data_IF_805117750550
#
_entry.id   IF_805117750550
#
_cell.length_a   1.000
_cell.length_b   1.000
_cell.length_c   1.000
_cell.angle_alpha   90.00
_cell.angle_beta   90.00
_cell.angle_gamma   90.00
#
_symmetry.space_group_name_H-M   'P 1'
#
loop_
_entity.id
_entity.type
_entity.pdbx_description
1 polymer ?
#
# COMPACT_ATOMS: atom_id res chain seq x y z
N UNK A 1 -18.62 13.47 2.40
CA UNK A 1 -17.80 12.56 1.31
C UNK A 1 -16.54 12.97 1.08
N UNK A 2 -15.16 12.60 0.69
CA UNK A 2 -14.04 13.00 0.33
C UNK A 2 -14.06 13.68 -0.94
N UNK A 3 -13.47 14.87 -1.65
CA UNK A 3 -13.18 14.81 -2.99
C UNK A 3 -12.54 13.95 -3.39
N UNK A 4 -11.56 13.91 -4.88
CA UNK A 4 -10.74 12.87 -5.39
C UNK A 4 -9.55 14.10 -4.76
N UNK A 5 -9.61 15.09 -5.29
CA UNK A 5 -8.76 16.30 -4.91
C UNK A 5 -8.04 16.29 -3.60
N UNK A 6 -9.27 16.47 -2.25
CA UNK A 6 -9.50 16.34 -1.27
C UNK A 6 -8.42 15.35 -0.66
N UNK A 7 -8.59 13.98 -1.12
CA UNK A 7 -7.81 12.53 -0.94
C UNK A 7 -6.39 12.81 -1.51
N UNK A 8 -6.14 13.34 -2.43
CA UNK A 8 -5.00 13.81 -2.47
C UNK A 8 -4.00 14.54 -2.26
N UNK A 9 -4.64 15.33 -1.80
CA UNK A 9 -4.12 16.36 -0.98
C UNK A 9 -3.80 15.95 0.59
N UNK A 10 -4.59 14.95 1.03
CA UNK A 10 -4.22 14.17 2.54
C UNK A 10 -3.17 12.86 1.66
N UNK A 11 -2.82 12.34 0.88
CA UNK A 11 -1.87 11.98 0.60
C UNK A 11 -0.52 12.62 1.07
N UNK A 12 -0.70 14.04 -0.07
CA UNK A 12 0.41 14.32 -0.28
C UNK A 12 1.18 15.22 1.17
N UNK A 13 -0.16 15.82 2.21
CA UNK A 13 0.15 15.91 3.57
C UNK A 13 1.93 15.62 4.28
N UNK A 14 2.36 16.46 4.79
CA UNK A 14 3.94 16.12 5.49
C UNK A 14 3.20 15.76 6.64
N UNK A 15 3.62 14.04 6.74
CA UNK A 15 3.26 13.34 8.25
C UNK A 15 4.58 12.58 9.23
N UNK A 16 4.82 12.33 10.04
CA UNK A 16 5.52 11.76 10.87
C UNK A 16 4.43 10.31 11.51
N UNK A 17 5.54 9.52 11.44
CA UNK A 17 4.52 8.29 12.70
C UNK A 17 4.92 8.45 13.53
N UNK A 18 3.82 8.30 14.52
CA UNK A 18 4.15 8.26 16.24
C UNK A 18 4.87 7.02 16.83
N UNK A 19 5.42 7.10 17.84
CA UNK A 19 6.29 5.98 18.11
C UNK A 19 7.26 5.72 17.23
N UNK A 20 9.19 4.96 17.48
CA UNK A 20 9.59 4.51 16.66
C UNK A 20 9.21 3.51 15.72
N UNK A 21 8.29 3.72 14.59
CA UNK A 21 7.76 2.45 13.98
C UNK A 21 8.65 1.16 13.56
N UNK A 22 8.46 -0.03 14.30
CA UNK A 22 9.73 -0.78 13.65
C UNK A 22 8.42 -2.04 13.55
N UNK A 23 8.99 -3.04 12.60
CA UNK A 23 8.88 -3.69 11.58
C UNK A 23 9.79 -4.98 12.42
N UNK A 24 9.18 -6.07 13.28
CA UNK A 24 9.55 -7.47 13.77
C UNK A 24 9.18 -9.02 12.78
N UNK A 25 9.68 -9.12 11.92
CA UNK A 25 9.02 -10.34 10.79
C UNK A 25 8.52 -11.18 11.86
N UNK A 26 8.76 -11.86 13.04
CA UNK A 26 7.94 -12.60 13.92
C UNK A 26 6.24 -12.26 14.04
N UNK A 27 6.15 -11.36 13.93
CA UNK A 27 4.90 -10.66 13.45
C UNK A 27 4.13 -10.51 12.04
N UNK A 28 3.03 -10.39 11.68
CA UNK A 28 2.58 -10.49 10.22
C UNK A 28 1.48 -9.24 10.35
N UNK A 29 1.13 -8.02 11.36
CA UNK A 29 0.39 -7.43 11.14
C UNK A 29 1.09 -6.20 11.95
N UNK A 30 1.09 -5.02 11.63
CA UNK A 30 1.37 -3.63 11.68
C UNK A 30 0.51 -2.61 11.96
N UNK A 31 -0.15 -1.59 12.37
CA UNK A 31 -0.53 -0.48 12.80
C UNK A 31 0.51 0.75 13.57
N UNK A 32 0.74 1.71 12.56
CA UNK A 32 1.48 3.06 12.98
C UNK A 32 0.77 4.17 12.75
N UNK A 33 0.44 5.11 14.01
CA UNK A 33 -0.22 5.99 13.92
C UNK A 33 0.82 7.21 13.14
N UNK A 34 0.18 8.03 12.47
CA UNK A 34 0.80 8.94 11.96
C UNK A 34 0.04 10.25 12.54
N UNK A 35 0.94 11.67 12.49
CA UNK A 35 0.36 12.75 12.36
C UNK A 35 0.79 13.59 11.12
N UNK A 36 -0.45 14.92 11.27
CA UNK A 36 0.36 15.64 10.35
C UNK A 36 0.90 16.69 10.97
N UNK A 37 1.93 17.09 10.30
CA UNK A 37 2.77 18.06 10.59
C UNK A 37 2.37 19.88 10.48
N UNK A 38 1.96 19.50 9.22
CA UNK A 38 1.07 20.91 9.07
C UNK A 38 -0.28 21.27 10.02
N UNK A 39 -0.95 20.05 10.07
CA UNK A 39 -2.12 20.09 10.44
C UNK A 39 -2.72 19.75 11.89
N UNK A 40 -2.20 20.02 12.90
CA UNK A 40 -1.74 19.46 13.79
C UNK A 40 -3.03 18.25 14.70
N UNK A 41 -4.46 18.27 14.18
CA UNK A 41 -5.56 17.91 14.88
C UNK A 41 -5.87 16.52 13.54
N UNK A 42 -5.29 16.63 12.39
CA UNK A 42 -5.14 15.41 11.19
C UNK A 42 -4.52 14.28 12.25
N UNK A 43 -4.95 13.17 11.74
CA UNK A 43 -4.25 12.13 12.37
C UNK A 43 -4.46 10.62 11.14
N UNK A 44 -3.34 10.09 10.52
CA UNK A 44 -3.52 8.89 9.81
C UNK A 44 -3.06 7.65 10.53
N UNK A 45 -3.50 6.43 9.23
CA UNK A 45 -2.80 5.45 9.76
C UNK A 45 -1.92 4.51 8.74
N UNK A 46 -1.22 4.17 8.59
CA UNK A 46 -0.52 2.77 8.05
C UNK A 46 -0.74 1.54 8.95
N UNK A 47 -1.56 0.52 8.03
CA UNK A 47 -1.81 -0.76 8.42
C UNK A 47 -0.31 -1.71 7.21
N UNK A 48 0.08 -2.55 7.92
CA UNK A 48 1.14 -3.11 6.81
C UNK A 48 0.86 -4.37 7.76
N UNK A 49 0.63 -5.60 6.62
CA UNK A 49 0.31 -6.95 6.43
C UNK A 49 1.54 -7.66 5.60
N UNK A 50 2.27 -8.37 6.27
CA UNK A 50 3.78 -9.08 6.07
C UNK A 50 3.39 -10.60 6.05
N UNK A 51 3.54 -11.32 5.10
CA UNK A 51 3.28 -12.81 4.86
C UNK A 51 4.49 -13.56 4.35
N UNK A 52 5.36 -14.20 4.74
CA UNK A 52 6.36 -15.38 4.17
C UNK A 52 5.30 -16.37 3.38
N UNK A 53 5.38 -16.68 2.34
CA UNK A 53 4.65 -17.50 1.41
C UNK A 53 5.70 -18.88 0.77
N UNK A 54 5.50 -20.08 0.97
CA UNK A 54 6.81 -20.97 0.33
C UNK A 54 5.56 -21.54 -0.65
N UNK A 55 5.88 -20.98 -2.31
CA UNK A 55 5.34 -21.52 -3.24
C UNK A 55 6.10 -22.65 -3.96
N UNK A 56 5.24 -23.97 -3.74
CA UNK A 56 6.06 -24.99 -4.48
C UNK A 56 5.46 -25.26 -5.88
N UNK A 57 6.65 -25.62 -6.67
CA UNK A 57 6.26 -25.42 -8.34
C UNK A 57 6.44 -27.12 -8.85
N UNK A 58 5.36 -27.52 -9.09
CA UNK A 58 5.41 -29.36 -9.09
C UNK A 58 6.47 -28.94 -10.13
N UNK A 59 7.00 -28.63 -11.33
CA UNK A 59 7.75 -29.17 -12.15
C UNK A 59 9.13 -28.20 -11.83
N UNK A 60 9.59 -27.85 -11.17
CA UNK A 60 10.97 -27.45 -10.61
C UNK A 60 11.57 -27.49 -9.37
N UNK A 61 12.74 -29.23 -9.24
CA UNK A 61 12.74 -29.28 -7.91
C UNK A 61 12.96 -28.66 -7.02
N UNK A 62 12.45 -27.45 -6.56
CA UNK A 62 12.75 -27.16 -5.53
C UNK A 62 11.38 -26.01 -4.78
N UNK A 63 11.42 -25.51 -3.94
CA UNK A 63 10.43 -24.45 -2.98
C UNK A 63 11.09 -23.25 -3.13
N UNK A 64 10.37 -22.41 -3.26
CA UNK A 64 10.63 -21.25 -3.70
C UNK A 64 9.69 -20.08 -2.58
N UNK A 65 10.63 -19.15 -1.73
CA UNK A 65 10.26 -18.56 -0.76
C UNK A 65 9.65 -17.11 -1.39
N UNK A 66 8.30 -16.34 -1.45
CA UNK A 66 7.89 -15.41 -1.79
C UNK A 66 7.10 -14.56 -0.37
N UNK A 67 6.67 -13.73 -0.89
CA UNK A 67 6.47 -12.42 0.63
C UNK A 67 4.96 -11.60 -0.32
N UNK A 68 4.00 -11.91 0.88
CA UNK A 68 3.20 -11.07 0.52
C UNK A 68 2.82 -9.54 1.55
N UNK A 69 2.79 -8.23 0.58
CA UNK A 69 2.94 -6.99 1.57
C UNK A 69 1.41 -6.61 0.71
N UNK A 70 0.79 -6.10 1.68
CA UNK A 70 -0.14 -4.63 2.05
C UNK A 70 0.27 -3.70 2.67
N UNK A 71 0.91 -2.54 2.27
CA UNK A 71 0.37 -1.45 2.55
C UNK A 71 -0.64 -0.16 2.87
N UNK A 72 -1.64 -0.10 3.56
CA UNK A 72 -2.64 0.78 3.58
C UNK A 72 -2.38 2.18 4.59
N UNK A 73 -2.88 3.18 3.43
CA UNK A 73 -2.79 4.56 4.05
C UNK A 73 -4.15 4.73 4.24
N UNK A 74 -4.52 5.20 5.83
CA UNK A 74 -6.06 5.87 6.02
C UNK A 74 -6.11 7.18 6.65
N UNK A 75 -7.15 7.78 6.40
CA UNK A 75 -7.35 9.41 7.17
C UNK A 75 -8.36 9.09 8.70
N UNK A 76 -7.80 8.70 10.28
CA UNK A 76 -8.60 8.63 10.65
C UNK A 76 -9.56 9.75 11.09
N UNK A 77 -8.82 11.27 10.75
CA UNK A 77 -9.72 12.15 11.48
C UNK A 77 -10.72 12.55 10.01
N UNK A 78 -10.95 11.78 8.93
CA UNK A 78 -11.87 11.84 7.97
C UNK A 78 -12.87 10.42 7.93
N UNK A 79 -13.19 10.45 9.22
CA UNK A 79 -13.93 9.03 9.13
C UNK A 79 -13.33 7.86 8.60
N UNK A 80 -12.38 7.75 9.12
CA UNK A 80 -11.37 6.16 9.07
C UNK A 80 -11.44 5.91 7.22
N UNK A 81 -11.19 6.78 6.38
CA UNK A 81 -11.22 6.55 5.09
C UNK A 81 -9.74 5.93 4.26
N UNK A 82 -9.60 4.88 3.64
CA UNK A 82 -8.70 4.68 2.41
C UNK A 82 -8.09 5.80 1.92
N UNK A 83 -6.57 5.82 1.70
CA UNK A 83 -6.63 7.00 0.73
C UNK A 83 -5.76 6.05 -0.23
N UNK A 84 -4.52 5.24 -0.15
CA UNK A 84 -4.06 4.76 -0.88
C UNK A 84 -3.50 3.20 -0.32
N UNK A 85 -3.29 2.37 -0.59
CA UNK A 85 -2.82 1.08 -0.53
C UNK A 85 -2.03 0.27 -1.89
N UNK A 86 -0.96 -0.47 -1.73
CA UNK A 86 -0.07 -1.23 -2.33
C UNK A 86 -0.62 -2.55 -1.86
N UNK A 87 -0.22 -3.61 -3.02
CA UNK A 87 -0.60 -4.88 -2.71
C UNK A 87 0.35 -5.68 -3.74
N UNK A 88 1.10 -6.66 -2.70
CA UNK A 88 1.88 -7.81 -3.14
C UNK A 88 1.18 -8.96 -3.09
N UNK A 89 0.30 -9.06 -3.25
CA UNK A 89 -0.28 -10.94 -3.00
C UNK A 89 -2.06 -10.23 -2.95
N UNK A 90 -2.70 -10.21 -3.46
CA UNK A 90 -4.37 -10.04 -3.49
C UNK A 90 -4.68 -9.99 -4.72
N UNK A 91 -5.86 -11.01 -4.72
CA UNK A 91 -6.80 -10.40 -5.50
C UNK A 91 -8.11 -9.03 -5.27
N UNK A 92 -8.33 -9.10 -6.63
CA UNK A 92 -9.30 -7.55 -6.50
C UNK A 92 -10.09 -7.21 -7.56
N UNK A 93 -11.52 -6.82 -8.00
CA UNK A 93 -11.74 -6.77 -9.23
C UNK A 93 -12.35 -5.19 -8.80
N UNK A 94 -11.94 -4.53 -10.23
CA UNK A 94 -12.53 -3.10 -10.00
C UNK A 94 -14.30 -3.40 -10.44
N UNK A 95 -14.90 -1.98 -10.28
CA UNK A 95 -15.87 -1.85 -10.51
C UNK A 95 -16.11 -2.01 -11.92
N UNK A 96 -17.45 -2.41 -12.59
CA UNK A 96 -17.14 -3.08 -13.73
C UNK A 96 -17.68 -1.70 -14.89
N UNK A 97 -18.36 -0.28 -14.07
CA UNK A 97 -18.74 0.74 -14.66
C UNK A 97 -18.00 2.18 -13.75
N UNK A 98 -17.07 2.73 -14.13
CA UNK A 98 -16.84 3.58 -14.14
C UNK A 98 -17.15 4.80 -13.71
N UNK A 99 -17.88 5.78 -12.66
CA UNK A 99 -18.22 6.87 -12.16
C UNK A 99 -17.55 7.79 -12.70
N UNK A 100 -18.51 9.35 -12.74
CA UNK A 100 -18.11 10.83 -13.27
C UNK A 100 -16.60 10.92 -12.54
N UNK A 101 -16.29 10.48 -11.05
CA UNK A 101 -15.33 10.75 -10.46
C UNK A 101 -14.00 9.91 -10.98
N UNK A 102 -14.14 8.79 -11.38
CA UNK A 102 -12.98 8.16 -11.70
C UNK A 102 -12.05 8.87 -12.70
N UNK A 103 -10.62 8.68 -13.07
CA UNK A 103 -9.98 9.55 -13.44
C UNK A 103 -9.61 9.04 -14.74
N UNK A 104 -9.56 9.88 -15.86
CA UNK A 104 -9.63 9.30 -17.23
C UNK A 104 -8.19 8.50 -17.77
N UNK A 105 -7.64 8.64 -16.98
CA UNK A 105 -5.73 8.24 -16.97
C UNK A 105 -6.41 6.12 -16.56
N UNK A 106 -6.68 5.95 -15.40
CA UNK A 106 -7.74 4.78 -14.82
C UNK A 106 -8.99 4.24 -15.19
N UNK A 107 -9.89 5.29 -16.13
CA UNK A 107 -11.11 4.44 -16.44
C UNK A 107 -10.88 3.68 -17.30
N UNK A 108 -10.09 3.38 -17.74
CA UNK A 108 -9.50 2.13 -19.19
C UNK A 108 -9.54 0.82 -17.75
N UNK A 109 -9.32 0.90 -16.89
CA UNK A 109 -9.05 -0.38 -15.46
C UNK A 109 -10.68 -0.62 -15.21
N UNK A 110 -11.67 -0.62 -15.72
CA UNK A 110 -13.50 -0.60 -15.18
C UNK A 110 -13.25 -2.02 -15.38
N UNK A 111 -13.78 -2.70 -14.67
CA UNK A 111 -14.03 -4.28 -14.53
C UNK A 111 -12.78 -5.19 -14.78
N UNK A 112 -11.86 -4.72 -14.44
CA UNK A 112 -10.23 -5.45 -14.74
C UNK A 112 -10.17 -6.09 -13.09
N UNK A 113 -10.42 -7.49 -13.65
CA UNK A 113 -9.87 -8.29 -12.47
C UNK A 113 -8.06 -8.42 -12.30
N UNK A 114 -7.42 -8.14 -10.84
CA UNK A 114 -6.15 -8.41 -10.70
C UNK A 114 -5.90 -9.92 -10.06
N UNK A 115 -5.10 -10.73 -10.66
CA UNK A 115 -5.09 -11.86 -9.72
C UNK A 115 -4.06 -12.03 -8.95
N UNK A 116 -4.20 -13.19 -8.41
CA UNK A 116 -3.37 -12.83 -6.94
C UNK A 116 -1.82 -12.57 -6.63
N UNK A 117 -1.15 -12.91 -7.61
CA UNK A 117 0.28 -12.33 -8.26
C UNK A 117 0.58 -11.40 -9.10
N UNK A 118 -0.67 -10.37 -9.46
CA UNK A 118 -0.57 -9.13 -10.15
C UNK A 118 -0.69 -8.27 -9.16
N UNK A 119 0.69 -7.55 -8.87
CA UNK A 119 1.08 -6.12 -8.35
C UNK A 119 0.23 -5.12 -8.48
N UNK A 120 -0.82 -4.92 -7.57
CA UNK A 120 -1.67 -3.16 -7.80
C UNK A 120 -1.78 -2.15 -6.86
N UNK A 121 -2.17 -1.03 -6.98
CA UNK A 121 -2.24 0.29 -6.33
C UNK A 121 -3.60 0.32 -6.37
N UNK A 122 -4.14 0.53 -5.27
CA UNK A 122 -5.66 0.46 -5.02
C UNK A 122 -5.59 2.37 -4.46
N UNK A 123 -6.81 3.19 -5.17
CA UNK A 123 -6.57 4.53 -5.28
C UNK A 123 -7.66 5.39 -4.54
N UNK A 124 -7.81 5.91 -3.99
CA UNK A 124 -9.06 6.27 -3.52
C UNK A 124 -10.06 7.14 -4.60
N UNK A 125 -11.36 6.74 -4.82
CA UNK A 125 -12.07 7.11 -5.61
C UNK A 125 -12.90 7.72 -5.37
N UNK A 126 -13.47 8.84 -5.40
CA UNK A 126 -14.95 9.38 -5.12
C UNK A 126 -16.54 8.92 -4.94
N UNK A 127 -17.14 8.84 -4.42
CA UNK A 127 -18.03 7.74 -4.24
C UNK A 127 -18.47 6.62 -4.40
N UNK A 128 -17.04 5.79 -4.32
CA UNK A 128 -16.81 4.48 -4.09
C UNK A 128 -16.56 4.07 -2.69
N UNK A 129 -17.36 2.88 -2.40
CA UNK A 129 -16.76 2.36 -0.87
C UNK A 129 -15.45 3.08 -0.01
N UNK A 130 -15.61 4.36 1.16
CA UNK A 130 -14.11 4.82 1.06
C UNK A 130 -13.55 3.61 1.80
N UNK A 131 -14.29 2.73 2.46
CA UNK A 131 -13.30 1.94 3.52
C UNK A 131 -12.42 1.07 2.64
N UNK A 132 -12.40 0.37 1.70
CA UNK A 132 -12.11 -1.01 0.67
C UNK A 132 -11.20 -0.60 -0.42
N UNK A 133 -11.08 0.99 -0.40
CA UNK A 133 -10.42 1.42 -2.03
C UNK A 133 -10.86 0.42 -3.07
N UNK A 134 -11.70 0.85 -3.79
CA UNK A 134 -12.58 -0.22 -4.92
C UNK A 134 -12.04 -0.02 -6.12
N UNK A 135 -10.94 0.60 -6.53
CA UNK A 135 -10.36 1.13 -7.38
C UNK A 135 -8.96 0.91 -7.22
N UNK A 136 -8.50 0.14 -8.56
CA UNK A 136 -6.91 -0.48 -8.40
C UNK A 136 -6.35 -0.48 -9.64
N UNK A 137 -5.09 0.35 -9.65
CA UNK A 137 -4.25 -0.08 -11.24
C UNK A 137 -3.49 -0.47 -11.22
N UNK A 138 -2.71 -1.79 -12.00
CA UNK A 138 -1.71 -2.03 -12.51
C UNK A 138 -0.03 -1.04 -11.93
N UNK A 139 0.65 -2.12 -11.27
CA UNK A 139 1.77 -1.26 -10.24
C UNK A 139 2.19 -0.56 -11.53
N UNK A 140 2.45 -0.90 -12.23
CA UNK A 140 3.40 -0.63 -13.66
C UNK A 140 2.68 0.60 -14.33
N UNK A 141 1.70 1.20 -14.39
CA UNK A 141 1.34 2.69 -14.59
C UNK A 141 0.92 3.25 -13.16
N UNK A 142 1.26 3.02 -12.57
CA UNK A 142 0.78 3.72 -10.62
C UNK A 142 2.24 4.76 -11.02
N UNK A 143 1.87 6.27 -10.92
CA UNK A 143 2.42 6.88 -10.42
C UNK A 143 1.76 8.19 -10.00
N UNK A 144 2.28 8.47 -8.99
CA UNK A 144 1.94 9.75 -7.80
C UNK A 144 2.72 11.04 -7.76
N UNK A 145 2.72 11.90 -8.56
CA UNK A 145 3.60 13.48 -8.58
C UNK A 145 5.11 12.81 -8.78
N UNK A 146 4.97 12.08 -10.41
CA UNK A 146 6.70 11.17 -10.57
C UNK A 146 7.02 10.30 -8.95
N UNK A 147 6.28 9.94 -8.38
CA UNK A 147 6.75 8.86 -7.65
C UNK A 147 6.01 7.34 -7.62
N UNK A 148 6.59 6.59 -8.21
CA UNK A 148 6.53 4.92 -8.45
C UNK A 148 7.17 4.25 -8.20
N UNK A 149 6.57 2.95 -7.90
CA UNK A 149 7.23 1.49 -6.82
C UNK A 149 8.07 1.23 -7.98
N UNK A 150 9.69 0.93 -7.78
CA UNK A 150 10.09 0.24 -8.69
C UNK A 150 10.48 -1.91 -8.28
N UNK A 151 10.16 -1.91 -7.11
CA UNK A 151 9.78 -3.90 -6.66
C UNK A 151 8.62 -4.05 -7.83
N UNK A 152 9.01 -5.14 -8.29
CA UNK A 152 7.62 -5.81 -9.00
C UNK A 152 7.13 -7.07 -8.28
N UNK A 153 8.08 -7.48 -7.38
CA UNK A 153 7.41 -8.56 -6.84
C UNK A 153 8.05 -8.64 -5.81
N UNK A 154 8.08 -9.41 -4.31
CA UNK A 154 8.86 -9.19 -3.00
C UNK A 154 9.25 -10.79 -2.86
N UNK A 155 10.41 -10.28 -3.36
CA UNK A 155 11.61 -12.08 -3.38
C UNK A 155 12.27 -12.01 -2.22
N UNK A 156 12.86 -10.68 -1.66
CA UNK A 156 13.91 -10.87 -0.83
C UNK A 156 12.94 -9.79 0.71
N UNK A 157 13.84 -9.69 1.73
CA UNK A 157 13.42 -8.28 2.55
C UNK A 157 14.25 -7.23 2.39
N UNK A 158 14.63 -7.36 1.29
CA UNK A 158 15.28 -6.03 1.05
C UNK A 158 14.19 -5.19 0.05
N UNK A 159 13.84 -6.23 -1.08
CA UNK A 159 12.84 -6.00 -1.97
C UNK A 159 11.34 -4.92 -0.97
N UNK A 160 11.03 -5.73 -0.11
CA UNK A 160 10.48 -5.39 1.15
C UNK A 160 10.08 -4.08 1.79
N UNK A 161 11.56 -3.90 2.34
CA UNK A 161 12.15 -2.92 3.03
C UNK A 161 11.65 -1.62 1.68
N UNK A 162 12.41 -2.11 0.14
CA UNK A 162 12.58 -1.08 -0.59
C UNK A 162 11.13 -0.66 -1.24
N UNK A 163 10.03 -1.50 -0.98
CA UNK A 163 8.79 -1.24 -1.01
C UNK A 163 8.04 -0.31 0.08
N UNK A 164 8.58 -0.11 1.08
CA UNK A 164 8.09 0.19 2.08
C UNK A 164 8.80 1.47 2.13
N UNK A 165 9.81 1.93 1.64
CA UNK A 165 10.21 2.94 1.36
C UNK A 165 9.86 3.78 0.05
N UNK A 166 9.54 3.37 -0.78
CA UNK A 166 8.73 4.30 -1.89
C UNK A 166 7.33 4.44 -1.35
N UNK A 167 6.71 3.30 -0.19
CA UNK A 167 5.25 3.55 -0.15
C UNK A 167 5.45 4.99 0.90
N UNK A 168 6.51 4.85 1.93
CA UNK A 168 6.80 5.74 2.98
C UNK A 168 7.00 7.54 2.40
N UNK A 169 7.70 7.29 1.12
CA UNK A 169 8.11 8.60 -0.05
C UNK A 169 6.63 9.59 -0.68
N UNK A 170 6.09 8.67 -1.10
CA UNK A 170 4.37 8.49 -2.11
C UNK A 170 3.81 9.29 -0.96
N UNK A 171 3.19 8.55 0.55
CA UNK A 171 2.03 9.20 1.73
C UNK A 171 3.06 10.48 2.46
N UNK A 172 4.31 10.85 2.00
CA UNK A 172 4.88 11.95 2.44
C UNK A 172 5.61 11.75 3.97
N UNK A 173 5.91 10.65 4.09
CA UNK A 173 6.45 10.52 5.59
C UNK A 173 7.76 10.98 5.65
N UNK A 174 8.19 12.16 6.71
CA UNK A 174 9.28 12.71 7.44
C UNK A 174 9.97 11.28 7.88
N UNK A 175 9.47 10.54 8.38
CA UNK A 175 10.56 9.42 9.18
C UNK A 175 10.27 8.40 9.11
N UNK A 176 10.86 7.13 8.83
CA UNK A 176 10.78 5.97 8.40
C UNK A 176 10.38 5.29 9.46
N UNK A 177 9.72 3.94 8.83
CA UNK A 177 10.03 2.61 9.55
C UNK A 177 10.91 2.14 9.14
N UNK A 178 11.18 1.23 10.81
CA UNK A 178 12.45 0.27 10.58
C UNK A 178 12.20 -1.30 10.69
N UNK A 179 13.30 -1.77 10.09
CA UNK A 179 12.90 -3.46 9.92
C UNK A 179 14.01 -3.73 11.20
N UNK A 180 13.21 -4.64 11.77
CA UNK A 180 14.37 -4.52 13.20
C UNK A 180 14.47 -6.43 12.41
N UNK A 181 16.17 -6.15 12.39
CA UNK A 181 17.06 -7.43 11.59
C UNK A 181 17.10 -8.46 13.16
N UNK A 182 16.43 -9.42 13.49
CA UNK A 182 17.04 -10.12 14.28
C UNK A 182 17.77 -11.03 13.87
N UNK A 183 19.38 -10.82 14.82
CA UNK A 183 20.34 -11.08 14.80
C UNK A 183 20.41 -12.99 14.41
N UNK A 184 19.07 -13.31 14.52
CA UNK A 184 19.54 -15.06 14.33
C UNK A 184 18.13 -15.20 13.25
N UNK A 185 18.80 -15.27 12.15
CA UNK A 185 18.61 -15.63 10.35
C UNK A 185 20.08 -16.17 9.88
N UNK A 186 20.76 -16.68 10.55
CA UNK A 186 21.78 -17.90 9.43
C UNK A 186 21.36 -19.68 10.48
N UNK A 187 19.90 -19.97 9.64
CA UNK A 187 19.60 -21.79 10.67
C UNK A 187 19.23 -21.95 9.28
#
# INVERSE_FOLDING_TARGET
MLSNEEAYNLIKEEKLFLNPPIIDLTHTKYNFEMKSITQKNFKFFVDIEVKAEVIKIELSVGRYKTWKTSHNHRSKSVGNIGLLRVDFGGKHKNPSRANEHVPSWIARFAGKYFERYEPHVHIYVETYSMQRLKWAVPLEVFDFDGKAFSVKAINSIDDLERVTREFEAIINARNRIRFMKSLFWYG
#
